data_IF_007980775708
#
_entry.id   IF_007980775708
#
_cell.length_a   1.000
_cell.length_b   1.000
_cell.length_c   1.000
_cell.angle_alpha   90.00
_cell.angle_beta   90.00
_cell.angle_gamma   90.00
#
_symmetry.space_group_name_H-M   'P 1'
#
loop_
_entity.id
_entity.type
_entity.pdbx_description
1 polymer ?
#
# COMPACT_ATOMS: atom_id res chain seq x y z
N UNK A 1 -9.09 6.22 18.95
CA UNK A 1 -9.23 7.53 18.16
C UNK A 1 -9.00 7.07 16.99
N UNK A 2 -9.60 8.44 15.96
CA UNK A 2 -9.39 8.16 14.58
C UNK A 2 -8.19 9.36 14.60
N UNK A 3 -7.39 9.72 14.79
CA UNK A 3 -6.11 10.69 15.06
C UNK A 3 -5.69 10.21 13.20
N UNK A 4 -4.78 8.93 13.18
CA UNK A 4 -4.46 9.10 11.94
C UNK A 4 -4.84 8.81 10.54
N UNK A 5 -6.61 8.60 10.69
CA UNK A 5 -7.46 8.72 9.88
C UNK A 5 -8.06 10.01 9.41
N UNK A 6 -7.94 10.70 10.17
CA UNK A 6 -8.66 12.22 10.27
C UNK A 6 -7.27 13.19 9.09
N UNK A 7 -6.39 12.69 9.76
CA UNK A 7 -4.91 13.60 9.17
C UNK A 7 -4.82 12.84 7.73
N UNK A 8 -5.02 11.51 7.62
CA UNK A 8 -4.81 10.78 6.53
C UNK A 8 -5.93 11.98 4.87
N UNK A 9 -6.99 11.27 5.94
CA UNK A 9 -8.69 12.27 5.04
C UNK A 9 -7.94 13.78 4.73
N UNK A 10 -7.69 14.77 5.76
CA UNK A 10 -7.11 15.96 5.56
C UNK A 10 -6.27 15.81 4.45
N UNK A 11 -5.26 15.26 4.65
CA UNK A 11 -4.02 15.41 3.20
C UNK A 11 -4.27 14.71 1.90
N UNK A 12 -5.39 13.83 2.10
CA UNK A 12 -5.86 13.38 0.73
C UNK A 12 -6.79 14.37 0.03
N UNK A 13 -7.37 14.84 1.12
CA UNK A 13 -8.71 16.02 1.17
C UNK A 13 -8.22 17.07 0.01
N UNK A 14 -7.16 17.88 0.83
CA UNK A 14 -6.34 18.96 0.30
C UNK A 14 -5.59 18.83 -0.65
N UNK A 15 -4.61 17.96 -0.97
CA UNK A 15 -4.06 17.58 -2.33
C UNK A 15 -5.23 17.16 -3.71
N UNK A 16 -5.88 16.33 -3.21
CA UNK A 16 -6.84 15.97 -4.16
C UNK A 16 -7.98 17.20 -4.67
N UNK A 17 -8.53 18.14 -3.64
CA UNK A 17 -9.37 18.89 -3.63
C UNK A 17 -10.50 18.77 -3.96
N UNK A 18 -11.12 17.58 -3.05
CA UNK A 18 -11.98 16.89 -2.51
C UNK A 18 -13.24 17.50 -2.17
N UNK A 19 -14.37 17.96 -2.70
CA UNK A 19 -15.32 18.64 -2.21
C UNK A 19 -16.05 18.84 -0.89
N UNK A 20 -15.62 19.74 0.03
CA UNK A 20 -16.11 19.87 1.43
C UNK A 20 -14.49 19.26 2.14
N UNK A 21 -13.76 18.56 1.79
CA UNK A 21 -12.39 18.22 2.21
C UNK A 21 -11.26 19.59 2.35
N UNK A 22 -11.15 20.09 1.62
CA UNK A 22 -9.85 20.91 0.96
C UNK A 22 -9.70 21.59 2.27
N UNK A 23 -8.40 21.84 2.64
CA UNK A 23 -7.90 22.83 3.72
C UNK A 23 -7.44 24.35 3.63
N UNK A 24 -7.15 24.49 1.88
CA UNK A 24 -6.87 24.97 1.25
C UNK A 24 -7.93 26.16 0.67
N UNK A 25 -9.03 26.85 1.09
CA UNK A 25 -10.08 27.25 0.46
C UNK A 25 -10.03 29.35 0.38
N UNK A 26 -11.33 29.54 0.02
CA UNK A 26 -11.18 30.77 -0.80
C UNK A 26 -11.07 31.68 1.01
N UNK A 27 -11.97 31.29 1.62
CA UNK A 27 -11.64 31.68 2.95
C UNK A 27 -10.50 31.88 3.47
N UNK A 28 -10.12 30.73 3.79
CA UNK A 28 -8.51 30.60 4.40
C UNK A 28 -7.42 31.33 3.97
N UNK A 29 -7.72 31.76 2.23
CA UNK A 29 -6.77 32.11 1.85
C UNK A 29 -6.82 34.19 1.83
N UNK A 30 -8.17 34.75 2.07
CA UNK A 30 -8.33 35.84 3.07
C UNK A 30 -7.78 36.41 4.31
N UNK A 31 -8.29 34.98 4.80
CA UNK A 31 -7.31 35.37 6.35
C UNK A 31 -6.01 35.15 6.13
N UNK A 32 -5.31 34.61 5.18
CA UNK A 32 -3.75 35.03 5.57
C UNK A 32 -3.22 36.14 4.71
N UNK A 33 -4.01 36.83 3.97
CA UNK A 33 -3.94 38.08 3.26
C UNK A 33 -4.45 39.27 4.17
N UNK A 34 -5.46 39.01 5.65
CA UNK A 34 -5.82 40.03 6.38
C UNK A 34 -4.49 39.34 7.41
N UNK A 35 -4.30 38.70 7.58
CA UNK A 35 -2.67 38.23 8.57
C UNK A 35 -1.63 38.17 8.06
N UNK A 36 -1.51 39.22 6.68
CA UNK A 36 -0.54 39.49 5.90
C UNK A 36 0.73 38.41 6.20
N UNK A 37 0.54 37.37 6.46
CA UNK A 37 1.43 36.05 6.13
C UNK A 37 1.20 35.56 4.94
N UNK A 38 2.15 34.57 4.45
CA UNK A 38 2.58 33.73 3.24
C UNK A 38 1.87 34.89 2.15
N UNK A 39 2.29 35.70 1.67
CA UNK A 39 2.16 36.77 0.65
C UNK A 39 1.92 35.76 -0.76
N UNK A 40 2.72 34.87 -1.36
CA UNK A 40 2.76 34.45 -2.33
C UNK A 40 1.53 33.46 -2.89
N UNK A 41 0.57 32.97 -1.59
CA UNK A 41 -0.68 32.76 -1.68
C UNK A 41 -2.14 33.51 -1.66
N UNK A 42 -2.05 34.70 -1.63
CA UNK A 42 -2.68 35.90 -0.69
C UNK A 42 -3.68 35.89 -2.49
N UNK A 43 -4.51 36.11 -2.53
CA UNK A 43 -6.17 36.15 -3.28
C UNK A 43 -5.62 37.43 -4.75
N UNK A 44 -5.63 36.92 -5.70
CA UNK A 44 -5.28 37.94 -6.61
C UNK A 44 -7.15 38.19 -7.31
N UNK A 45 -7.63 39.44 -6.62
CA UNK A 45 -8.47 39.93 -7.79
C UNK A 45 -8.47 40.14 -8.81
N UNK A 46 -8.99 39.36 -9.81
CA UNK A 46 -9.25 39.74 -11.36
C UNK A 46 -11.14 40.39 -11.65
N UNK A 47 -11.22 41.40 -11.74
CA UNK A 47 -12.64 41.82 -11.86
C UNK A 47 -13.29 41.41 -10.97
N UNK A 48 -14.27 40.78 -11.16
CA UNK A 48 -15.37 40.69 -10.10
C UNK A 48 -15.06 38.14 -9.44
N UNK A 49 -13.81 37.92 -10.13
CA UNK A 49 -13.53 36.34 -9.69
C UNK A 49 -11.99 36.72 -8.64
N UNK A 50 -12.09 36.10 -7.69
CA UNK A 50 -11.00 35.78 -7.22
C UNK A 50 -9.63 34.63 -7.62
N UNK A 51 -8.93 34.75 -8.04
CA UNK A 51 -7.93 33.27 -8.60
C UNK A 51 -6.83 33.43 -7.15
N UNK A 52 -6.97 31.89 -7.22
CA UNK A 52 -6.17 31.39 -6.20
C UNK A 52 -4.56 30.95 -6.64
N UNK A 53 -3.61 31.62 -6.21
CA UNK A 53 -2.39 30.82 -6.65
C UNK A 53 -1.78 29.52 -6.37
N UNK A 54 -1.61 28.78 -7.39
CA UNK A 54 -1.17 27.56 -6.27
C UNK A 54 0.10 26.85 -5.46
N UNK A 55 -0.44 26.19 -4.68
CA UNK A 55 0.36 26.44 -3.63
C UNK A 55 1.21 25.02 -3.92
N UNK A 56 2.50 24.82 -3.13
CA UNK A 56 3.52 23.45 -3.65
C UNK A 56 2.72 22.22 -3.69
N UNK A 57 1.76 22.15 -2.51
CA UNK A 57 0.61 20.78 -2.50
C UNK A 57 -0.26 21.25 -3.58
N UNK A 58 -0.48 21.82 -4.38
CA UNK A 58 -1.21 21.82 -5.27
C UNK A 58 -1.17 21.29 -6.68
N UNK A 59 -1.73 19.98 -6.76
CA UNK A 59 -1.53 19.06 -7.87
C UNK A 59 -2.60 19.40 -9.08
N UNK A 60 -1.72 19.87 -10.21
CA UNK A 60 -2.63 19.79 -11.72
C UNK A 60 -3.38 18.42 -12.04
N UNK A 61 -4.72 18.78 -12.59
CA UNK A 61 -5.43 17.33 -13.02
C UNK A 61 -5.35 16.01 -13.33
N UNK A 62 -3.78 16.49 -14.23
CA UNK A 62 -3.05 15.24 -14.86
C UNK A 62 -2.58 14.84 -13.15
N UNK A 63 -1.65 15.37 -12.78
CA UNK A 63 -1.44 14.66 -11.09
C UNK A 63 -2.03 14.11 -10.43
N UNK A 64 -3.63 14.74 -10.19
CA UNK A 64 -4.49 13.84 -9.32
C UNK A 64 -5.04 13.28 -9.95
N UNK A 65 -5.06 12.57 -11.73
CA UNK A 65 -5.57 11.32 -12.29
C UNK A 65 -4.37 10.50 -11.99
N UNK A 66 -3.26 10.60 -12.04
CA UNK A 66 -1.93 9.52 -11.96
C UNK A 66 -2.06 8.82 -10.36
N UNK A 67 -2.29 10.17 -9.49
CA UNK A 67 -1.90 9.78 -8.20
C UNK A 67 -3.08 8.77 -8.07
N UNK A 68 -4.64 8.96 -8.10
CA UNK A 68 -5.76 8.48 -8.16
C UNK A 68 -5.32 6.86 -9.27
N UNK A 69 -4.86 6.90 -10.39
CA UNK A 69 -4.54 5.48 -11.20
C UNK A 69 -3.41 4.77 -10.33
N UNK A 70 -2.46 5.06 -9.94
CA UNK A 70 -2.02 4.61 -9.04
C UNK A 70 -2.39 3.82 -7.57
N UNK A 71 -2.79 4.50 -7.04
CA UNK A 71 -3.80 3.62 -5.79
C UNK A 71 -4.45 2.79 -6.39
N UNK A 72 -5.48 3.17 -7.41
CA UNK A 72 -6.09 2.02 -8.26
C UNK A 72 -5.63 0.63 -8.70
N UNK A 73 -4.57 0.61 -9.13
CA UNK A 73 -3.31 -0.52 -9.71
C UNK A 73 -3.19 -0.99 -8.42
N UNK A 74 -2.29 -0.66 -6.72
CA UNK A 74 -1.85 -1.48 -6.11
C UNK A 74 -2.90 -2.72 -5.75
N UNK A 75 -1.64 -3.67 -5.58
CA UNK A 75 -2.54 -4.86 -5.21
C UNK A 75 -1.97 -5.18 -3.79
N UNK A 76 -2.17 -5.87 -2.98
CA UNK A 76 -1.89 -6.57 -1.70
C UNK A 76 -1.93 -7.84 -1.23
N UNK A 77 -1.28 -9.06 -1.11
CA UNK A 77 -1.19 -9.84 0.07
C UNK A 77 -2.57 -10.12 0.57
N UNK A 78 -3.10 -11.47 0.44
CA UNK A 78 -4.62 -12.06 0.81
C UNK A 78 -4.46 -11.26 2.39
N UNK A 79 -5.44 -11.06 3.01
CA UNK A 79 -5.98 -10.39 4.12
C UNK A 79 -5.30 -9.40 4.45
N UNK A 80 -4.73 -8.77 3.94
CA UNK A 80 -3.60 -7.90 4.36
C UNK A 80 -4.55 -6.13 4.03
N UNK A 81 -4.89 -6.01 3.66
CA UNK A 81 -6.00 -4.42 3.06
C UNK A 81 -7.36 -4.93 2.17
N UNK A 82 -8.15 -4.03 2.99
CA UNK A 82 -9.30 -4.53 1.47
C UNK A 82 -9.19 -3.99 0.24
N UNK A 83 -10.18 -4.27 -0.51
CA UNK A 83 -9.93 -3.81 -2.01
C UNK A 83 -10.19 -2.23 -2.05
N UNK A 84 -9.23 -1.36 -1.82
CA UNK A 84 -8.95 -0.02 -1.86
C UNK A 84 -9.45 0.17 -3.18
N UNK A 85 -8.57 -0.36 -4.55
CA UNK A 85 -9.20 0.22 -5.80
C UNK A 85 -10.90 -0.04 -6.34
N UNK A 86 -11.72 -0.16 -5.26
CA UNK A 86 -12.81 0.17 -5.37
C UNK A 86 -13.33 1.27 -4.99
N UNK A 87 -12.55 1.72 -3.92
CA UNK A 87 -12.88 3.12 -3.30
C UNK A 87 -12.54 4.53 -4.15
N UNK A 88 -11.87 3.93 -5.28
CA UNK A 88 -10.94 4.91 -6.66
C UNK A 88 -11.90 5.49 -7.46
N UNK A 89 -12.27 6.40 -7.83
CA UNK A 89 -12.93 7.27 -9.51
C UNK A 89 -12.09 7.61 -10.17
N UNK A 90 -10.81 6.90 -10.85
CA UNK A 90 -9.68 7.78 -11.96
C UNK A 90 -10.68 8.79 -12.51
N UNK A 91 -11.66 9.18 -13.33
CA UNK A 91 -12.02 10.06 -13.98
C UNK A 91 -12.53 10.98 -13.66
N UNK A 92 -12.95 11.10 -12.20
CA UNK A 92 -13.11 11.96 -11.41
C UNK A 92 -12.09 12.60 -10.38
N UNK A 93 -11.02 11.39 -10.10
CA UNK A 93 -9.28 11.96 -9.74
C UNK A 93 -10.18 12.04 -8.14
N UNK A 94 -10.75 11.07 -7.37
CA UNK A 94 -11.73 11.48 -6.35
C UNK A 94 -11.17 9.41 -5.60
N UNK A 95 -11.59 9.98 -4.19
CA UNK A 95 -11.04 8.94 -3.33
C UNK A 95 -12.39 9.18 -2.27
N UNK A 96 -13.34 7.99 -1.86
CA UNK A 96 -14.07 7.98 -1.20
C UNK A 96 -14.51 6.29 -0.42
N UNK A 97 -14.98 6.44 0.54
CA UNK A 97 -15.29 5.38 1.09
C UNK A 97 -14.72 4.42 1.93
N UNK A 98 -13.18 5.15 1.91
CA UNK A 98 -12.43 4.43 3.14
C UNK A 98 -12.39 4.20 4.45
N UNK A 99 -12.40 3.04 4.69
CA UNK A 99 -12.06 2.58 6.54
C UNK A 99 -10.96 3.17 7.32
N UNK A 100 -11.03 3.45 8.66
CA UNK A 100 -10.24 3.59 9.21
C UNK A 100 -8.86 2.73 8.85
N UNK A 101 -9.00 1.21 9.18
CA UNK A 101 -7.82 0.84 8.35
C UNK A 101 -7.25 0.54 6.64
N UNK A 102 -8.36 1.19 6.10
CA UNK A 102 -7.82 1.36 4.73
C UNK A 102 -6.94 2.94 4.65
N UNK A 103 -7.06 4.04 5.67
CA UNK A 103 -6.46 5.06 5.48
C UNK A 103 -5.40 4.52 5.76
N UNK A 104 -4.93 3.63 7.33
CA UNK A 104 -3.94 3.02 8.03
C UNK A 104 -2.40 2.79 6.86
N UNK A 105 -3.12 1.95 5.71
CA UNK A 105 -2.81 1.25 4.82
C UNK A 105 -1.88 2.42 3.78
N UNK A 106 -3.32 2.75 3.60
CA UNK A 106 -2.67 3.78 2.44
C UNK A 106 -2.03 4.98 2.61
N UNK A 107 -1.66 5.74 4.06
CA UNK A 107 -1.19 5.94 5.14
C UNK A 107 0.55 6.12 5.05
N UNK A 108 0.31 5.11 5.30
CA UNK A 108 1.85 4.74 5.53
C UNK A 108 2.56 4.39 4.76
N UNK A 109 2.12 2.96 3.83
CA UNK A 109 2.79 2.11 2.94
C UNK A 109 2.35 2.61 1.63
N UNK A 110 1.24 3.52 0.92
CA UNK A 110 1.11 3.63 -0.30
C UNK A 110 1.22 5.10 -0.65
N UNK A 111 1.18 5.73 0.26
CA UNK A 111 1.01 7.29 -0.18
C UNK A 111 2.28 7.86 0.04
N UNK A 112 3.57 7.62 0.94
CA UNK A 112 4.89 7.55 -0.05
C UNK A 112 5.53 7.48 -1.02
N UNK A 113 5.20 6.33 -1.67
CA UNK A 113 5.68 6.26 -2.90
C UNK A 113 5.09 6.71 -4.15
N UNK A 114 3.70 7.07 -3.96
CA UNK A 114 2.91 7.39 -4.75
C UNK A 114 3.32 9.13 -4.83
N UNK A 115 3.32 9.78 -3.83
CA UNK A 115 3.65 11.33 -4.03
C UNK A 115 4.93 12.00 -4.79
N UNK A 116 5.57 10.42 -4.38
CA UNK A 116 7.35 10.93 -4.49
C UNK A 116 7.24 10.92 -6.38
N UNK A 117 7.91 12.16 -7.13
CA UNK A 117 8.04 12.64 -8.45
C UNK A 117 6.60 13.48 -8.78
N UNK A 118 5.61 13.49 -7.87
CA UNK A 118 4.30 14.31 -8.04
C UNK A 118 4.01 15.88 -7.31
N UNK A 119 4.61 15.34 -6.06
CA UNK A 119 5.31 16.64 -5.44
C UNK A 119 6.49 17.00 -5.17
N UNK A 120 6.44 18.29 -5.36
CA UNK A 120 8.28 19.00 -5.54
C UNK A 120 8.50 18.69 -3.85
N UNK A 121 9.67 18.66 -3.57
CA UNK A 121 10.65 18.45 -2.84
C UNK A 121 9.80 19.04 -1.16
N UNK A 122 10.18 20.66 -1.36
CA UNK A 122 9.25 20.61 -0.31
C UNK A 122 8.17 20.66 0.52
N UNK A 123 7.18 20.17 -0.08
CA UNK A 123 5.48 19.52 0.23
C UNK A 123 6.08 18.48 0.69
N UNK A 124 6.78 17.33 -0.38
CA UNK A 124 6.97 15.97 -0.55
C UNK A 124 7.32 15.40 1.11
N UNK A 125 8.49 15.68 1.61
CA UNK A 125 9.66 15.48 2.30
C UNK A 125 8.95 15.58 3.61
N UNK A 126 7.85 16.66 4.19
CA UNK A 126 7.73 16.85 5.02
C UNK A 126 6.18 15.66 5.46
N UNK A 127 5.77 15.02 4.33
CA UNK A 127 4.30 14.65 4.07
C UNK A 127 4.73 13.19 4.39
N UNK A 128 6.35 12.60 3.99
CA UNK A 128 6.82 11.63 3.67
C UNK A 128 6.81 11.22 5.30
N UNK A 129 8.30 12.08 5.86
CA UNK A 129 8.04 12.38 7.33
C UNK A 129 6.80 12.24 8.26
N UNK A 130 6.34 12.92 7.94
CA UNK A 130 4.93 12.56 8.80
C UNK A 130 3.83 11.03 8.56
N UNK A 131 4.03 10.34 7.24
CA UNK A 131 3.80 9.07 6.88
C UNK A 131 4.38 7.86 7.63
N UNK A 132 5.86 8.03 7.65
CA UNK A 132 6.96 7.53 8.32
C UNK A 132 6.73 7.66 10.12
N UNK A 133 6.77 8.78 10.38
CA UNK A 133 5.99 8.57 11.76
C UNK A 133 4.89 7.71 12.05
N UNK A 134 3.97 7.63 11.21
CA UNK A 134 2.81 6.87 11.51
C UNK A 134 3.32 5.52 11.45
N UNK A 135 3.80 4.96 10.62
CA UNK A 135 4.48 3.87 10.65
C UNK A 135 5.17 3.21 11.64
N UNK A 136 5.61 3.82 12.14
CA UNK A 136 7.14 3.70 13.09
C UNK A 136 6.26 3.60 14.36
N UNK A 137 5.13 4.71 14.91
CA UNK A 137 4.47 4.64 15.78
C UNK A 137 3.33 3.44 16.38
N UNK A 138 2.89 2.98 14.84
CA UNK A 138 1.98 1.92 14.39
C UNK A 138 3.13 0.47 14.48
N UNK A 139 4.50 0.46 14.68
CA UNK A 139 5.10 -1.02 14.52
C UNK A 139 4.96 -1.69 15.94
N UNK A 140 4.33 -3.21 15.39
CA UNK A 140 4.50 -4.34 16.39
C UNK A 140 5.06 -3.96 17.44
N UNK A 141 6.34 -3.66 17.66
CA UNK A 141 7.14 -3.96 18.73
C UNK A 141 7.88 -2.23 18.53
N UNK A 142 7.78 -1.90 20.16
CA UNK A 142 8.40 -0.03 20.16
C UNK A 142 9.24 0.00 21.06
N UNK A 143 10.49 0.31 20.78
CA UNK A 143 11.38 0.72 21.50
C UNK A 143 11.20 1.90 22.24
N UNK A 144 11.48 2.16 23.60
CA UNK A 144 11.82 3.75 24.18
C UNK A 144 12.56 4.48 23.68
N UNK A 145 13.87 4.15 22.99
CA UNK A 145 14.70 5.40 22.50
C UNK A 145 13.94 5.68 21.09
N UNK A 146 13.81 4.91 20.51
CA UNK A 146 12.78 5.30 19.39
C UNK A 146 12.02 6.02 19.28
N UNK A 147 10.98 5.98 20.64
CA UNK A 147 9.53 7.27 20.75
C UNK A 147 10.20 8.31 21.13
N UNK A 148 10.99 8.07 21.59
CA UNK A 148 12.15 9.71 22.44
C UNK A 148 12.77 10.44 20.97
N UNK A 149 13.13 9.81 20.03
CA UNK A 149 13.55 10.10 18.61
C UNK A 149 12.43 10.59 18.24
N UNK A 150 11.57 10.16 18.18
CA UNK A 150 9.64 9.79 17.34
C UNK A 150 9.09 11.42 17.74
N UNK A 151 9.25 11.50 19.27
CA UNK A 151 8.58 12.88 19.43
C UNK A 151 9.50 13.83 19.46
N UNK A 152 10.64 14.16 19.15
CA UNK A 152 11.39 15.25 18.65
C UNK A 152 11.23 15.43 17.01
N UNK A 153 11.09 14.08 16.58
CA UNK A 153 10.65 14.42 15.13
C UNK A 153 9.57 14.97 14.67
N UNK A 154 8.66 14.07 14.83
CA UNK A 154 7.04 14.97 14.94
C UNK A 154 6.74 16.35 14.82
N UNK A 155 7.72 16.88 15.61
CA UNK A 155 7.19 18.08 16.68
C UNK A 155 8.40 19.30 14.95
N UNK A 156 9.60 18.51 14.74
CA UNK A 156 9.68 19.04 13.37
C UNK A 156 9.28 19.08 12.10
N UNK A 157 8.23 17.88 11.67
CA UNK A 157 7.74 17.30 11.11
C UNK A 157 6.59 18.24 10.70
N UNK A 158 5.61 18.76 11.95
CA UNK A 158 4.65 19.52 11.74
C UNK A 158 5.03 21.17 11.85
N UNK A 159 6.80 21.38 12.10
CA UNK A 159 6.66 22.95 12.01
C UNK A 159 6.77 22.93 10.09
N UNK A 160 7.73 21.53 9.70
CA UNK A 160 8.03 21.38 8.48
C UNK A 160 6.58 21.89 7.55
N UNK A 161 5.78 21.29 8.24
CA UNK A 161 4.14 21.12 7.20
C UNK A 161 3.44 22.69 6.98
N UNK A 162 3.84 23.20 8.40
CA UNK A 162 3.42 24.54 8.68
C UNK A 162 4.15 25.50 7.88
N UNK A 163 4.94 25.32 7.70
CA UNK A 163 5.97 26.40 6.33
C UNK A 163 5.10 26.47 5.07
N UNK A 164 4.56 25.32 4.63
CA UNK A 164 3.85 24.48 3.69
C UNK A 164 2.36 24.87 3.68
N UNK A 165 1.93 24.18 3.82
CA UNK A 165 0.25 24.03 4.67
C UNK A 165 -0.21 24.98 4.85
N UNK A 166 -1.38 25.78 4.86
CA UNK A 166 -2.52 26.69 5.21
C UNK A 166 -1.96 26.36 7.22
N UNK A 167 -2.77 27.41 7.56
CA UNK A 167 -2.82 27.26 9.06
C UNK A 167 -4.04 26.77 9.49
N UNK A 168 -4.92 26.38 8.25
CA UNK A 168 -6.77 25.73 8.57
C UNK A 168 -6.25 24.85 8.03
N UNK A 169 -5.08 23.86 7.45
CA UNK A 169 -4.98 22.61 7.73
C UNK A 169 -4.44 21.62 8.99
N UNK A 170 -3.76 22.47 10.05
CA UNK A 170 -3.46 22.51 11.49
C UNK A 170 -4.87 22.16 12.67
N UNK A 171 -5.24 21.74 12.26
CA UNK A 171 -6.84 21.25 13.22
C UNK A 171 -6.27 20.23 14.67
N UNK A 172 -7.45 20.50 15.79
CA UNK A 172 -6.94 19.55 16.49
C UNK A 172 -6.28 18.66 16.26
N UNK A 173 -6.90 17.63 15.08
CA UNK A 173 -6.46 16.32 15.01
C UNK A 173 -5.17 16.44 14.16
N UNK A 174 -4.88 17.26 13.75
CA UNK A 174 -3.19 17.52 13.17
C UNK A 174 -2.55 18.17 14.33
N UNK A 175 -2.92 18.65 15.20
CA UNK A 175 -2.02 18.90 16.42
C UNK A 175 -1.97 17.58 17.70
N UNK A 176 -2.54 16.97 17.63
CA UNK A 176 -2.93 15.83 18.45
C UNK A 176 -1.13 14.63 17.86
N UNK A 177 -0.90 14.89 16.63
CA UNK A 177 0.20 13.87 16.21
C UNK A 177 1.49 13.95 17.43
N UNK A 178 1.61 15.56 17.56
CA UNK A 178 2.71 15.88 18.52
C UNK A 178 2.69 14.57 19.98
N UNK A 179 2.00 14.43 20.51
CA UNK A 179 1.21 13.80 21.58
C UNK A 179 1.63 12.35 21.82
N UNK A 180 1.37 11.49 20.33
CA UNK A 180 1.02 10.47 20.29
C UNK A 180 2.65 9.62 20.90
N UNK A 181 3.65 10.02 19.80
CA UNK A 181 5.18 9.26 21.16
C UNK A 181 4.64 9.11 22.24
N UNK A 182 4.85 10.30 23.23
CA UNK A 182 4.60 10.14 24.86
C UNK A 182 3.20 9.35 25.16
N UNK A 183 2.14 9.12 24.38
CA UNK A 183 1.45 8.64 24.43
C UNK A 183 1.68 7.04 24.62
N UNK A 184 1.90 6.99 23.38
CA UNK A 184 2.59 5.30 23.52
C UNK A 184 3.24 4.95 23.96
N UNK A 185 4.56 6.11 24.50
CA UNK A 185 5.80 5.58 25.32
C UNK A 185 4.89 5.75 27.08
N UNK A 186 4.05 6.00 27.48
CA UNK A 186 3.34 5.66 28.53
C UNK A 186 2.64 4.69 28.62
N UNK A 187 1.60 4.55 27.74
CA UNK A 187 0.48 3.37 27.79
C UNK A 187 1.05 2.12 27.10
N UNK A 188 2.32 1.97 25.98
CA UNK A 188 2.71 1.27 25.45
C UNK A 188 2.15 1.05 23.69
N UNK A 189 1.87 -0.02 22.84
CA UNK A 189 1.66 -0.04 21.71
C UNK A 189 0.79 0.45 21.08
N UNK A 190 -0.19 1.61 20.26
CA UNK A 190 -1.06 1.90 19.72
C UNK A 190 -2.07 1.21 19.12
N UNK A 191 -1.97 -0.18 18.73
CA UNK A 191 -2.84 -1.07 18.02
C UNK A 191 -3.44 -1.30 19.63
N UNK A 192 -3.03 -1.45 20.82
CA UNK A 192 -4.26 -1.94 21.80
C UNK A 192 -5.05 -1.20 22.37
N UNK A 193 -4.61 0.10 22.08
CA UNK A 193 -5.17 1.38 22.47
C UNK A 193 -6.14 2.31 21.75
N UNK A 194 -6.05 2.10 20.55
CA UNK A 194 -6.99 2.64 19.32
C UNK A 194 -7.95 1.63 19.03
N UNK A 195 -9.35 2.29 18.56
CA UNK A 195 -10.45 2.04 18.24
C UNK A 195 -10.26 0.54 17.26
N UNK A 196 -9.31 0.32 16.98
CA UNK A 196 -8.78 -0.79 15.16
C UNK A 196 -9.37 -2.64 16.29
N UNK A 197 -9.36 -2.67 17.11
CA UNK A 197 -9.56 -3.94 17.77
C UNK A 197 -11.25 -3.89 18.14
N UNK A 198 -11.16 -2.88 18.94
CA UNK A 198 -12.91 -2.81 19.46
C UNK A 198 -13.73 -2.77 17.82
N UNK A 199 -13.20 -1.73 16.77
CA UNK A 199 -14.13 -1.78 16.01
C UNK A 199 -14.20 -3.26 14.81
N UNK A 200 -12.91 -4.03 14.97
CA UNK A 200 -12.84 -4.87 14.52
C UNK A 200 -13.30 -6.49 15.47
N UNK A 201 -13.91 -6.75 16.85
CA UNK A 201 -14.70 -6.73 17.76
C UNK A 201 -16.06 -6.96 17.14
N UNK A 202 -16.59 -5.15 17.40
CA UNK A 202 -17.59 -5.53 17.21
C UNK A 202 -18.66 -5.19 15.88
N UNK A 203 -17.59 -5.73 14.35
CA UNK A 203 -17.83 -6.10 13.38
C UNK A 203 -17.88 -7.80 13.58
N UNK A 204 -17.31 -8.42 14.58
CA UNK A 204 -17.69 -10.42 14.40
C UNK A 204 -19.31 -10.29 15.38
N UNK A 205 -19.56 -9.14 16.10
CA UNK A 205 -20.78 -9.00 16.83
C UNK A 205 -21.95 -8.73 15.74
N UNK A 206 -21.43 -8.13 14.86
CA UNK A 206 -22.58 -7.59 14.26
C UNK A 206 -22.80 -8.61 13.10
N UNK A 207 -21.83 -9.46 12.92
CA UNK A 207 -22.26 -11.08 12.12
C UNK A 207 -23.22 -11.91 12.76
N UNK A 208 -23.36 -12.07 14.04
CA UNK A 208 -24.37 -12.84 14.64
C UNK A 208 -25.75 -12.38 14.84
N UNK A 209 -25.50 -11.17 14.85
CA UNK A 209 -26.91 -10.73 14.71
C UNK A 209 -27.93 -11.10 13.41
N UNK A 210 -28.78 -12.18 13.87
CA UNK A 210 -29.36 -13.29 12.69
C UNK A 210 -31.03 -12.16 12.95
N UNK A 211 -31.33 -12.30 13.76
CA UNK A 211 -32.92 -11.47 14.49
C UNK A 211 -32.07 -9.81 14.62
N UNK A 212 -32.97 -8.84 13.96
CA UNK A 212 -33.06 -7.42 14.39
C UNK A 212 -33.98 -7.09 15.20
N UNK A 213 -34.76 -7.95 15.51
CA UNK A 213 -35.85 -7.58 16.87
C UNK A 213 -35.43 -7.83 18.02
N UNK A 214 -34.15 -8.67 18.35
CA UNK A 214 -33.94 -9.16 19.76
C UNK A 214 -32.26 -9.50 19.37
N UNK A 215 -31.51 -8.28 19.27
CA UNK A 215 -30.35 -8.04 18.62
C UNK A 215 -28.98 -9.25 19.63
N UNK A 216 -29.32 -8.75 20.88
CA UNK A 216 -28.12 -9.09 22.33
C UNK A 216 -28.57 -10.69 22.39
N UNK A 217 -29.69 -11.32 22.48
CA UNK A 217 -30.19 -12.53 22.26
C UNK A 217 -29.56 -13.52 21.01
N UNK A 218 -29.57 -12.95 20.17
CA UNK A 218 -28.97 -13.67 18.77
C UNK A 218 -27.30 -13.42 18.79
N UNK A 219 -26.70 -11.82 19.29
CA UNK A 219 -25.57 -11.97 19.83
C UNK A 219 -25.03 -13.38 20.71
N UNK A 220 -25.48 -13.35 21.58
CA UNK A 220 -25.51 -14.38 23.10
C UNK A 220 -25.60 -15.91 22.21
N UNK A 221 -26.42 -16.13 21.31
CA UNK A 221 -26.59 -16.85 21.04
C UNK A 221 -25.25 -17.51 19.52
N UNK A 222 -25.28 -16.82 18.67
CA UNK A 222 -24.03 -16.76 17.73
C UNK A 222 -22.75 -17.04 18.76
N UNK A 223 -22.50 -16.28 19.49
CA UNK A 223 -21.18 -16.52 20.77
C UNK A 223 -21.26 -18.09 21.36
N UNK A 224 -22.46 -18.50 21.46
CA UNK A 224 -22.36 -20.02 22.23
C UNK A 224 -22.44 -20.85 21.30
N UNK A 225 -22.98 -21.14 20.27
CA UNK A 225 -22.27 -21.67 18.90
C UNK A 225 -20.97 -21.59 18.45
N UNK A 226 -20.68 -20.53 18.34
CA UNK A 226 -18.95 -20.32 17.97
C UNK A 226 -17.87 -20.57 18.51
N UNK A 227 -18.13 -20.52 20.27
CA UNK A 227 -17.61 -21.53 21.69
C UNK A 227 -17.83 -22.57 21.66
N UNK A 228 -18.70 -23.40 21.18
CA UNK A 228 -19.49 -24.75 21.50
C UNK A 228 -18.55 -25.41 19.75
N UNK A 229 -18.46 -24.57 19.21
CA UNK A 229 -18.26 -25.58 17.28
C UNK A 229 -16.43 -25.49 17.92
N UNK A 230 -15.50 -24.53 18.40
CA UNK A 230 -14.24 -24.38 18.69
C UNK A 230 -13.96 -25.75 19.84
N UNK A 231 -14.69 -25.55 20.55
CA UNK A 231 -14.56 -26.09 21.45
C UNK A 231 -14.65 -27.88 20.57
N UNK A 232 -15.59 -28.53 20.47
CA UNK A 232 -15.70 -29.61 19.47
C UNK A 232 -14.61 -29.61 18.59
N UNK A 233 -13.83 -28.45 17.81
CA UNK A 233 -12.89 -28.65 16.54
C UNK A 233 -11.67 -29.18 17.38
N UNK A 234 -11.17 -29.04 18.53
CA UNK A 234 -10.32 -29.87 19.18
C UNK A 234 -10.01 -31.25 19.63
N UNK A 235 -11.44 -31.92 19.62
CA UNK A 235 -11.79 -33.72 19.16
C UNK A 235 -12.30 -33.97 17.94
N UNK A 236 -12.73 -33.27 16.86
CA UNK A 236 -12.98 -33.67 15.59
C UNK A 236 -11.79 -33.56 14.03
N UNK A 237 -10.80 -34.25 14.44
CA UNK A 237 -9.35 -34.20 14.19
C UNK A 237 -9.99 -34.92 12.76
N UNK A 238 -10.86 -35.21 11.93
CA UNK A 238 -10.99 -36.26 10.68
C UNK A 238 -12.44 -34.95 10.15
N UNK A 239 -12.41 -34.21 10.43
CA UNK A 239 -13.37 -33.07 9.71
C UNK A 239 -13.26 -31.54 9.54
N UNK A 240 -13.16 -30.67 8.20
CA UNK A 240 -12.82 -29.25 8.18
C UNK A 240 -13.30 -28.85 9.75
N UNK A 241 -13.05 -27.64 10.25
CA UNK A 241 -13.18 -27.03 10.76
C UNK A 241 -12.58 -25.29 10.87
N UNK A 242 -13.18 -24.46 11.86
CA UNK A 242 -12.56 -23.26 11.29
C UNK A 242 -10.88 -22.90 11.40
N UNK A 243 -10.17 -23.78 12.28
CA UNK A 243 -9.00 -23.85 13.05
C UNK A 243 -8.47 -24.64 11.93
N UNK A 244 -8.61 -25.61 11.37
CA UNK A 244 -7.75 -26.60 10.31
C UNK A 244 -8.27 -26.31 8.82
N UNK A 245 -9.08 -26.11 8.57
CA UNK A 245 -9.01 -25.29 7.47
C UNK A 245 -8.27 -24.75 6.48
N UNK A 246 -7.42 -24.83 5.61
CA UNK A 246 -6.20 -24.57 4.82
C UNK A 246 -7.12 -23.13 4.57
N UNK A 247 -6.18 -22.38 4.20
CA UNK A 247 -6.49 -20.47 3.88
C UNK A 247 -6.76 -20.33 3.15
N UNK A 248 -7.47 -19.23 2.58
CA UNK A 248 -8.20 -19.57 1.16
C UNK A 248 -7.66 -19.67 0.22
N UNK A 249 -5.93 -18.87 -0.17
CA UNK A 249 -4.98 -18.86 -1.03
C UNK A 249 -4.17 -19.74 -0.20
N UNK A 250 -4.19 -21.23 0.39
CA UNK A 250 -3.12 -22.17 0.57
C UNK A 250 -2.95 -22.60 -0.35
N UNK A 251 -1.57 -22.55 -1.05
CA UNK A 251 -0.65 -23.04 -2.54
C UNK A 251 -0.51 -24.46 -1.95
N UNK A 252 -1.66 -25.47 -2.25
CA UNK A 252 -1.70 -27.01 -2.14
C UNK A 252 -0.99 -27.81 -3.44
N UNK A 253 -0.01 -26.82 -3.85
CA UNK A 253 0.82 -26.56 -5.17
C UNK A 253 2.16 -28.12 -5.09
N UNK A 254 1.89 -29.09 -4.22
CA UNK A 254 2.60 -30.32 -3.81
C UNK A 254 2.31 -31.13 -5.88
N UNK A 255 1.53 -30.34 -6.68
CA UNK A 255 1.76 -31.17 -7.75
C UNK A 255 2.72 -31.23 -8.19
N UNK A 256 3.48 -32.78 -8.11
CA UNK A 256 4.35 -33.21 -8.67
C UNK A 256 4.75 -32.89 -10.00
N UNK A 257 5.63 -32.37 -10.29
CA UNK A 257 5.86 -32.05 -11.66
C UNK A 257 5.48 -33.09 -13.05
N UNK A 258 4.62 -33.29 -13.53
CA UNK A 258 4.53 -33.50 -15.09
C UNK A 258 5.12 -33.45 -16.06
N UNK A 259 6.49 -32.31 -15.27
CA UNK A 259 7.39 -31.52 -16.13
C UNK A 259 8.94 -31.42 -15.62
N UNK A 260 9.19 -30.19 -16.28
CA UNK A 260 10.55 -29.88 -15.74
C UNK A 260 10.67 -29.19 -14.74
N UNK A 261 11.59 -29.14 -13.42
CA UNK A 261 11.53 -28.32 -12.24
C UNK A 261 11.56 -26.98 -12.09
N UNK A 262 12.16 -26.65 -13.22
CA UNK A 262 11.91 -24.98 -13.62
C UNK A 262 10.49 -24.65 -14.11
N UNK A 263 9.90 -25.38 -14.42
CA UNK A 263 8.52 -24.86 -14.50
C UNK A 263 7.14 -24.85 -13.13
N UNK A 264 7.96 -25.46 -11.92
CA UNK A 264 7.18 -25.81 -10.92
C UNK A 264 6.84 -24.07 -10.78
N UNK A 265 5.67 -24.08 -10.86
CA UNK A 265 4.82 -22.34 -10.56
C UNK A 265 4.27 -22.81 -8.82
N UNK A 266 5.58 -22.07 -7.89
CA UNK A 266 5.67 -22.19 -6.75
C UNK A 266 4.42 -20.58 -6.88
N UNK A 267 2.77 -20.97 -6.64
CA UNK A 267 1.82 -20.36 -6.22
C UNK A 267 0.73 -20.50 -7.39
N UNK A 268 -0.37 -20.53 -6.70
CA UNK A 268 -1.88 -20.46 -7.43
C UNK A 268 -2.52 -18.96 -8.35
N UNK A 269 -2.62 -19.01 -9.49
CA UNK A 269 -2.91 -17.69 -9.48
C UNK A 269 -3.99 -17.05 -9.24
N UNK A 270 -4.41 -16.20 -8.86
CA UNK A 270 -5.73 -15.63 -7.75
C UNK A 270 -6.54 -15.24 -8.59
N UNK A 271 -6.36 -15.02 -9.65
CA UNK A 271 -7.56 -14.73 -10.47
C UNK A 271 -7.32 -15.20 -11.96
N UNK A 272 -8.54 -14.73 -12.80
CA UNK A 272 -8.41 -15.60 -14.44
C UNK A 272 -7.16 -15.04 -15.39
N UNK A 273 -6.00 -15.23 -15.81
CA UNK A 273 -4.99 -15.05 -17.02
C UNK A 273 -5.57 -14.31 -18.17
N UNK A 274 -4.45 -13.35 -18.25
CA UNK A 274 -4.84 -12.72 -19.86
C UNK A 274 -3.74 -13.14 -20.47
N UNK A 275 -4.24 -13.84 -21.48
CA UNK A 275 -3.41 -14.50 -22.82
C UNK A 275 -2.02 -12.84 -22.78
N UNK A 276 -1.35 -12.72 -22.57
CA UNK A 276 -0.05 -11.75 -23.10
C UNK A 276 1.06 -12.36 -24.00
N UNK A 277 0.83 -11.80 -25.19
CA UNK A 277 2.18 -12.24 -26.13
C UNK A 277 3.41 -11.78 -25.61
N UNK A 278 4.35 -12.58 -25.42
CA UNK A 278 5.68 -12.02 -25.00
C UNK A 278 6.57 -11.16 -25.84
N UNK A 279 7.28 -10.26 -25.13
CA UNK A 279 8.33 -9.41 -26.34
C UNK A 279 9.09 -10.22 -26.70
N UNK A 280 9.94 -10.36 -28.00
CA UNK A 280 10.73 -10.69 -27.85
C UNK A 280 12.26 -10.60 -27.34
N UNK A 281 12.48 -9.37 -26.44
CA UNK A 281 13.51 -9.27 -25.17
C UNK A 281 12.85 -10.02 -23.96
N UNK A 282 11.97 -10.31 -23.70
CA UNK A 282 10.89 -11.51 -22.52
C UNK A 282 11.29 -12.78 -22.58
N UNK A 283 11.11 -13.52 -23.98
CA UNK A 283 10.76 -14.59 -24.70
C UNK A 283 12.67 -14.81 -24.86
N UNK A 284 13.51 -13.59 -24.94
CA UNK A 284 15.03 -14.43 -24.73
C UNK A 284 15.79 -14.59 -23.48
N UNK A 285 15.23 -13.45 -22.72
CA UNK A 285 15.36 -13.44 -21.01
C UNK A 285 14.63 -14.77 -20.10
N UNK A 286 13.83 -15.32 -20.63
CA UNK A 286 13.06 -16.80 -20.26
C UNK A 286 14.10 -17.83 -21.10
N UNK A 287 14.43 -17.89 -22.62
CA UNK A 287 15.46 -18.86 -23.26
C UNK A 287 16.24 -19.30 -22.29
N UNK A 288 17.39 -17.51 -21.94
CA UNK A 288 18.13 -17.81 -21.26
C UNK A 288 18.50 -18.29 -19.80
N UNK A 289 17.40 -17.76 -19.11
CA UNK A 289 17.14 -18.72 -17.77
C UNK A 289 16.80 -19.76 -17.73
N UNK A 290 16.38 -20.34 -18.97
CA UNK A 290 15.87 -21.78 -19.06
C UNK A 290 17.34 -22.82 -19.19
N UNK A 291 18.33 -22.17 -20.19
CA UNK A 291 19.31 -22.33 -20.50
C UNK A 291 20.13 -22.77 -18.98
N UNK A 292 20.25 -22.10 -18.31
CA UNK A 292 21.30 -21.86 -17.07
C UNK A 292 21.07 -21.97 -15.97
N UNK A 293 19.45 -22.73 -15.79
CA UNK A 293 19.07 -23.00 -14.57
C UNK A 293 18.27 -24.43 -15.16
N UNK A 294 18.32 -25.35 -15.87
CA UNK A 294 17.43 -25.97 -16.34
C UNK A 294 18.86 -27.17 -16.68
N UNK A 295 18.77 -28.22 -15.39
CA UNK A 295 20.12 -29.41 -15.44
C UNK A 295 19.63 -30.26 -16.68
N UNK A 296 18.47 -30.84 -17.51
CA UNK A 296 17.92 -31.54 -18.46
C UNK A 296 18.80 -31.14 -19.84
N UNK A 297 18.94 -29.52 -19.80
CA UNK A 297 19.39 -28.71 -21.38
C UNK A 297 20.81 -28.85 -21.47
N UNK A 298 21.74 -29.11 -20.23
CA UNK A 298 22.88 -29.04 -19.86
C UNK A 298 24.27 -29.94 -20.90
N UNK A 299 23.36 -31.50 -21.47
CA UNK A 299 23.98 -32.16 -22.43
C UNK A 299 23.98 -31.12 -24.31
N UNK A 300 23.25 -30.52 -24.02
CA UNK A 300 22.68 -30.11 -25.47
C UNK A 300 24.03 -28.63 -25.23
N UNK A 301 24.01 -28.30 -24.52
CA UNK A 301 24.70 -26.97 -24.41
C UNK A 301 25.86 -27.38 -24.57
N UNK A 302 26.69 -28.26 -23.86
CA UNK A 302 28.06 -29.45 -24.03
C UNK A 302 28.43 -29.40 -25.81
N UNK A 303 27.28 -30.30 -26.18
CA UNK A 303 27.38 -30.59 -27.91
C UNK A 303 27.59 -28.88 -28.35
N UNK A 304 26.74 -28.21 -27.95
CA UNK A 304 26.89 -26.52 -28.96
C UNK A 304 28.28 -25.84 -28.73
N UNK A 305 29.03 -26.13 -27.29
CA UNK A 305 30.24 -26.04 -27.21
C UNK A 305 31.49 -26.20 -28.11
N UNK A 306 31.18 -27.72 -27.92
CA UNK A 306 32.18 -28.87 -28.59
C UNK A 306 32.15 -28.31 -30.16
N UNK A 307 30.84 -27.96 -30.53
CA UNK A 307 31.08 -27.77 -32.16
C UNK A 307 31.50 -26.26 -32.44
N UNK A 308 31.25 -25.25 -31.30
CA UNK A 308 31.65 -24.22 -31.78
C UNK A 308 33.60 -24.02 -31.32
N UNK A 309 34.20 -24.98 -30.67
CA UNK A 309 35.35 -25.31 -30.37
C UNK A 309 35.53 -25.79 -31.29
N UNK A 310 35.27 -26.46 -32.13
CA UNK A 310 35.49 -27.49 -33.57
C UNK A 310 35.46 -26.39 -34.85
N UNK A 311 35.15 -25.33 -34.73
CA UNK A 311 34.52 -23.98 -36.23
C UNK A 311 35.31 -23.32 -35.66
N UNK A 312 36.18 -22.54 -34.27
CA UNK A 312 36.86 -21.68 -34.16
C UNK A 312 37.95 -21.97 -32.96
N UNK A 313 38.71 -21.70 -33.33
CA UNK A 313 40.46 -22.11 -32.87
C UNK A 313 40.62 -21.07 -31.82
N UNK A 314 39.64 -19.59 -31.60
CA UNK A 314 40.21 -18.81 -30.40
C UNK A 314 39.40 -18.51 -29.65
N UNK A 315 39.85 -18.86 -28.46
CA UNK A 315 39.07 -18.22 -27.47
C UNK A 315 37.75 -18.48 -26.80
N UNK A 316 37.00 -19.44 -26.82
CA UNK A 316 35.62 -19.46 -26.56
C UNK A 316 35.43 -19.15 -25.35
N UNK A 317 36.05 -18.75 -23.97
CA UNK A 317 35.69 -18.62 -22.91
C UNK A 317 35.50 -16.91 -22.66
N UNK A 318 35.66 -16.27 -23.88
CA UNK A 318 35.12 -14.49 -23.69
C UNK A 318 34.13 -14.18 -24.28
N UNK A 319 33.34 -14.96 -25.32
CA UNK A 319 32.28 -14.30 -25.97
C UNK A 319 31.09 -15.10 -25.83
N UNK A 320 31.07 -16.21 -24.58
CA UNK A 320 30.09 -17.27 -24.38
C UNK A 320 28.41 -16.00 -23.17
N UNK A 321 29.15 -14.86 -22.82
CA UNK A 321 27.53 -14.13 -22.52
C UNK A 321 26.78 -13.55 -23.50
N UNK A 322 27.72 -13.32 -24.63
CA UNK A 322 26.68 -12.69 -25.44
C UNK A 322 26.41 -13.17 -27.30
N UNK A 323 27.39 -14.32 -27.24
CA UNK A 323 26.93 -14.89 -28.78
C UNK A 323 26.69 -16.43 -28.78
N UNK A 324 26.47 -17.13 -27.33
CA UNK A 324 25.58 -18.31 -27.58
C UNK A 324 23.65 -18.31 -27.56
N UNK A 325 22.98 -17.03 -28.27
CA UNK A 325 22.12 -16.62 -28.40
C UNK A 325 22.23 -16.73 -30.25
N UNK A 326 22.73 -16.72 -31.28
CA UNK A 326 22.50 -17.28 -32.58
C UNK A 326 22.46 -18.28 -33.14
N UNK A 327 23.36 -18.85 -32.42
CA UNK A 327 23.59 -20.27 -33.06
C UNK A 327 22.07 -21.50 -32.53
N UNK A 328 21.60 -21.13 -31.42
CA UNK A 328 20.30 -22.08 -30.92
C UNK A 328 19.20 -22.07 -31.33
N UNK A 329 18.58 -20.39 -32.24
CA UNK A 329 17.89 -20.04 -33.04
C UNK A 329 17.52 -20.49 -34.43
N UNK A 330 18.09 -21.79 -35.10
CA UNK A 330 17.58 -22.34 -36.17
C UNK A 330 17.30 -23.72 -36.14
N UNK A 331 17.00 -24.01 -34.63
CA UNK A 331 16.50 -25.40 -34.28
C UNK A 331 15.54 -25.69 -33.73
N UNK A 332 14.85 -24.21 -32.81
CA UNK A 332 13.47 -24.50 -32.02
C UNK A 332 12.22 -23.82 -33.01
#
# INVERSE_FOLDING_TARGET
>A
MHIEKNISESVIGTLLDIEGKPKDTLKSRLDLQELKIKKPLHTIKNENKYILPPASYTMSKTEKIQFCQLIKEVKFPDAYASNISRCVNVKEARIFGLKSHDHHVLFQRIFPPIIKGILPKDAYDPLVELSLFFSDLCAKELHVEKLDQLDKSIRMTICKLERVFLPTFFDVMVHLAIHLAMEAKLGGPVQFRWMYYIERFLRTLKSYVRNKAHPEGSIAEGYLAEECMTFCSKYLTDMETKQNRPDRNFDSSNIEPNGLSIFNCRGKPLAGGAWINLSTHEINQAHFYILQNCEKVRPWMEQHLEILRKENNRNVSRGTRRNSLCGLRKRW
#
